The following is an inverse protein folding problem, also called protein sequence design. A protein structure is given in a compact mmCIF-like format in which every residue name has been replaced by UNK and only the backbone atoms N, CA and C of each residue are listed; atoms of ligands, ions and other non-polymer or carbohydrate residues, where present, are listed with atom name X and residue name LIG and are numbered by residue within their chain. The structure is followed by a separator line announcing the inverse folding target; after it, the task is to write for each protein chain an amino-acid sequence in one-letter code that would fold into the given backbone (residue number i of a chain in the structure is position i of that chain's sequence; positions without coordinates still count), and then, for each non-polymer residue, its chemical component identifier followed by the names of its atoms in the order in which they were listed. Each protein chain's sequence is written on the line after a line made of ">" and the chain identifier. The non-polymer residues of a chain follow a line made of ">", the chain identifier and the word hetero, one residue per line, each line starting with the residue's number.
data_IF_097520585817
#
_entry.id   IF_097520585817
#
_cell.length_a   1.000
_cell.length_b   1.000
_cell.length_c   1.000
_cell.angle_alpha   90.00
_cell.angle_beta   90.00
_cell.angle_gamma   90.00
#
_symmetry.space_group_name_H-M   'P 1'
#
loop_
_entity.id
_entity.type
_entity.pdbx_description
1 polymer ?
#
# COMPACT_ATOMS: atom_id res chain seq x y z
N UNK A 1 -1.04 5.53 6.56
CA UNK A 1 -0.94 6.47 6.67
C UNK A 1 0.21 7.01 7.34
N UNK A 2 0.42 8.39 6.82
CA UNK A 2 1.52 9.04 7.21
C UNK A 2 1.79 9.94 8.03
N UNK A 3 2.51 10.12 9.23
CA UNK A 3 2.97 10.69 10.31
C UNK A 3 4.12 11.73 10.65
N UNK A 4 4.56 12.59 10.48
CA UNK A 4 5.46 13.59 11.15
C UNK A 4 5.64 14.50 12.09
N UNK A 5 6.33 14.00 13.26
CA UNK A 5 6.47 15.28 14.21
C UNK A 5 7.83 15.69 14.31
N UNK A 6 7.66 17.21 14.45
CA UNK A 6 9.10 18.30 14.48
C UNK A 6 9.42 18.01 15.61
N UNK A 7 11.39 19.08 15.59
CA UNK A 7 11.61 18.82 17.08
C UNK A 7 11.30 19.89 17.88
N UNK A 8 9.75 20.25 17.52
CA UNK A 8 9.04 21.14 18.43
C UNK A 8 7.64 20.70 18.90
N UNK A 9 7.55 19.32 18.34
CA UNK A 9 6.31 18.37 18.89
C UNK A 9 4.83 18.62 17.72
N UNK A 10 5.64 19.35 16.80
CA UNK A 10 4.46 19.62 15.87
C UNK A 10 4.21 18.41 14.93
N UNK A 11 2.56 17.69 15.19
CA UNK A 11 2.45 16.86 14.39
C UNK A 11 1.77 17.39 12.82
N UNK A 12 2.17 16.34 11.27
CA UNK A 12 1.66 16.55 10.53
C UNK A 12 1.14 15.29 9.89
N UNK A 13 0.12 15.05 9.62
CA UNK A 13 -0.70 13.33 9.54
C UNK A 13 -1.38 13.56 8.04
N UNK A 14 -1.10 12.42 7.04
CA UNK A 14 -2.48 12.22 6.04
C UNK A 14 -2.59 10.80 6.43
N UNK A 15 -3.87 10.88 5.70
CA UNK A 15 -4.48 9.51 5.77
C UNK A 15 -4.92 9.51 3.68
N UNK A 16 -3.83 8.09 3.46
CA UNK A 16 -3.87 7.91 2.04
C UNK A 16 -4.76 6.61 1.99
N UNK A 17 -5.75 6.48 1.14
CA UNK A 17 -6.56 5.32 1.00
C UNK A 17 -6.37 4.88 -0.80
N UNK A 18 -6.19 3.68 -0.82
CA UNK A 18 -5.52 3.27 -2.51
C UNK A 18 -6.56 2.13 -2.56
N UNK A 19 -7.27 2.20 -3.27
CA UNK A 19 -8.49 1.14 -4.00
C UNK A 19 -7.89 0.27 -4.87
N UNK A 20 -7.86 -1.13 -4.81
CA UNK A 20 -7.35 -2.23 -5.43
C UNK A 20 -8.64 -3.02 -6.18
N UNK A 21 -8.76 -3.04 -7.59
CA UNK A 21 -9.61 -3.74 -8.07
C UNK A 21 -9.34 -5.33 -9.28
N UNK A 22 -9.62 -6.35 -8.23
CA UNK A 22 -9.24 -7.80 -8.82
C UNK A 22 -10.24 -8.13 -9.75
N UNK A 23 -9.91 -8.86 -10.42
CA UNK A 23 -10.44 -9.95 -11.05
C UNK A 23 -11.56 -10.77 -10.27
N UNK A 24 -12.79 -11.40 -10.20
CA UNK A 24 -13.03 -12.44 -10.07
C UNK A 24 -11.92 -13.41 -9.88
N UNK A 25 -12.01 -14.14 -8.69
CA UNK A 25 -11.05 -15.09 -8.93
C UNK A 25 -11.78 -16.73 -8.84
N UNK A 26 -11.31 -17.75 -9.61
CA UNK A 26 -11.89 -18.75 -9.42
C UNK A 26 -11.92 -19.50 -8.53
N UNK A 27 -12.07 -20.74 -7.99
CA UNK A 27 -12.23 -21.51 -6.51
C UNK A 27 -10.57 -22.21 -6.97
N UNK A 28 -10.24 -22.68 -8.22
CA UNK A 28 -8.93 -23.83 -8.86
C UNK A 28 -8.03 -21.89 -8.14
N UNK A 29 -7.80 -21.23 -8.90
CA UNK A 29 -7.08 -19.94 -8.48
C UNK A 29 -7.10 -19.52 -7.08
N UNK A 30 -8.26 -19.67 -6.54
CA UNK A 30 -7.75 -19.32 -4.97
C UNK A 30 -6.42 -20.08 -3.92
N UNK A 31 -6.81 -21.40 -4.58
CA UNK A 31 -6.36 -22.92 -4.08
C UNK A 31 -4.81 -22.80 -4.42
N UNK A 32 -4.43 -22.85 -5.89
CA UNK A 32 -3.41 -22.18 -5.96
C UNK A 32 -2.33 -21.40 -5.39
N UNK A 33 -3.39 -20.00 -5.56
CA UNK A 33 -2.88 -19.05 -4.35
C UNK A 33 -2.14 -19.38 -3.05
N UNK A 34 -3.16 -20.23 -2.50
CA UNK A 34 -3.37 -20.35 -1.12
C UNK A 34 -2.21 -21.87 -0.98
N UNK A 35 -1.56 -22.00 -2.13
CA UNK A 35 -1.08 -23.37 -1.89
C UNK A 35 0.53 -22.70 -1.96
N UNK A 36 0.86 -21.37 -2.71
CA UNK A 36 2.12 -20.67 -3.38
C UNK A 36 2.27 -20.08 -1.66
N UNK A 37 1.65 -19.99 -0.70
CA UNK A 37 2.23 -19.34 0.57
C UNK A 37 2.09 -18.22 0.93
N UNK A 38 2.25 -16.91 -0.15
CA UNK A 38 3.23 -15.79 -0.03
C UNK A 38 1.41 -14.82 0.50
N UNK A 39 0.62 -15.64 1.38
CA UNK A 39 -0.08 -14.78 2.10
C UNK A 39 0.12 -15.12 3.38
N UNK A 40 0.79 -15.67 3.53
CA UNK A 40 1.80 -15.53 5.01
C UNK A 40 2.61 -14.78 5.17
N UNK A 41 2.29 -14.46 6.82
CA UNK A 41 3.26 -12.91 7.38
C UNK A 41 2.49 -11.38 6.46
N UNK A 42 1.43 -11.43 5.18
CA UNK A 42 0.87 -10.08 4.69
C UNK A 42 -0.20 -9.71 5.26
N UNK A 43 -0.81 -8.54 5.69
CA UNK A 43 -2.25 -8.14 5.90
C UNK A 43 -3.30 -8.63 4.58
N UNK A 44 -3.37 -9.62 4.07
CA UNK A 44 -4.50 -9.83 3.04
C UNK A 44 -3.64 -10.49 1.19
N UNK A 45 -2.79 -9.60 1.29
CA UNK A 45 -2.03 -9.53 0.18
C UNK A 45 -1.01 -9.12 -0.25
N UNK A 46 -0.27 -9.49 -0.87
CA UNK A 46 1.28 -9.13 -1.18
C UNK A 46 0.91 -8.33 -3.01
N UNK A 47 1.47 -7.24 -2.61
CA UNK A 47 1.14 -6.75 -4.45
C UNK A 47 2.30 -7.29 -5.02
N UNK A 48 3.60 -7.25 -4.68
CA UNK A 48 4.67 -8.04 -5.43
C UNK A 48 5.07 -9.80 -5.29
N UNK A 49 3.90 -10.32 -6.04
CA UNK A 49 3.80 -12.01 -5.76
C UNK A 49 2.73 -12.13 -6.76
N UNK A 50 2.22 -13.41 -6.89
CA UNK A 50 1.28 -13.70 -7.18
C UNK A 50 0.00 -13.41 -7.57
N UNK A 51 -0.33 -12.86 -6.47
CA UNK A 51 -1.62 -12.08 -6.18
C UNK A 51 -1.72 -10.75 -7.56
N UNK A 52 -0.77 -10.42 -7.44
CA UNK A 52 -0.32 -8.98 -8.97
C UNK A 52 -1.32 -9.32 -10.19
N UNK A 53 -0.93 -10.52 -10.84
CA UNK A 53 -1.40 -11.70 -11.93
C UNK A 53 -2.54 -11.30 -12.23
N UNK A 54 -3.94 -10.70 -10.85
CA UNK A 54 -5.23 -10.79 -10.82
C UNK A 54 -5.48 -9.41 -10.28
N UNK A 55 -4.59 -8.61 -10.59
CA UNK A 55 -5.17 -6.82 -10.20
C UNK A 55 -5.60 -6.50 -11.36
N UNK A 56 -7.06 -6.06 -11.73
CA UNK A 56 -7.36 -4.88 -12.83
C UNK A 56 -6.81 -4.11 -13.08
N UNK A 57 -7.04 -3.10 -11.48
CA UNK A 57 -6.90 -1.67 -11.53
C UNK A 57 -6.39 -1.04 -10.12
N UNK A 58 -5.69 -0.42 -10.03
CA UNK A 58 -5.47 0.45 -8.86
C UNK A 58 -5.79 1.54 -9.07
N UNK A 59 -6.41 2.17 -8.20
CA UNK A 59 -6.96 3.99 -8.13
C UNK A 59 -6.28 4.62 -6.43
N UNK A 60 -5.55 5.48 -6.71
CA UNK A 60 -4.83 5.77 -5.51
C UNK A 60 -3.15 6.04 -5.59
N UNK A 61 -2.36 5.71 -4.57
CA UNK A 61 -1.37 5.34 -4.42
C UNK A 61 -0.85 4.59 -4.03
N UNK A 62 0.13 3.71 -4.95
CA UNK A 62 0.72 2.30 -5.52
C UNK A 62 1.91 2.16 -3.69
N UNK A 63 2.92 3.74 -4.35
CA UNK A 63 3.56 3.42 -2.77
C UNK A 63 2.87 3.42 -1.19
N UNK A 64 2.00 3.61 -1.63
CA UNK A 64 0.80 3.67 -0.44
C UNK A 64 0.91 2.17 0.23
N UNK A 65 0.58 1.32 -1.25
CA UNK A 65 0.41 -0.35 -0.88
C UNK A 65 1.34 -0.66 -0.69
N UNK A 66 2.49 -0.40 -1.26
CA UNK A 66 3.82 -1.30 -0.89
C UNK A 66 4.64 -0.74 0.52
N UNK A 67 3.70 0.60 1.46
CA UNK A 67 4.05 0.76 2.76
C UNK A 67 4.36 2.60 3.13
N UNK A 68 4.67 2.52 2.14
CA UNK A 68 5.15 4.71 2.83
C UNK A 68 4.38 5.67 0.97
N UNK A 69 3.30 6.38 1.67
CA UNK A 69 2.94 6.71 0.27
C UNK A 69 4.14 8.05 0.42
N UNK A 70 4.62 8.14 -0.73
CA UNK A 70 5.84 8.58 -0.76
C UNK A 70 5.74 10.20 -1.40
N UNK A 71 4.33 10.22 -2.23
CA UNK A 71 3.76 11.81 -2.66
C UNK A 71 3.19 12.38 -1.26
N UNK A 72 2.63 11.88 -0.45
CA UNK A 72 2.04 12.87 0.81
C UNK A 72 3.45 12.78 1.65
N UNK A 73 4.72 11.88 1.59
CA UNK A 73 5.74 12.18 2.65
C UNK A 73 6.56 13.50 2.21
N UNK A 74 6.83 13.19 0.61
CA UNK A 74 7.67 14.23 0.25
C UNK A 74 7.04 15.50 0.24
N UNK A 75 5.64 15.80 -0.06
CA UNK A 75 5.35 16.88 0.65
C UNK A 75 5.05 17.46 2.43
N UNK A 76 4.63 16.27 2.74
CA UNK A 76 4.44 16.71 4.42
C UNK A 76 6.27 17.43 4.62
N UNK A 77 7.58 16.41 4.42
CA UNK A 77 8.65 16.67 4.65
C UNK A 77 9.09 18.31 3.67
N UNK A 78 8.68 18.62 2.52
CA UNK A 78 8.58 20.37 2.03
C UNK A 78 8.25 21.10 2.71
N UNK A 79 6.76 20.42 3.08
CA UNK A 79 6.23 21.57 4.31
C UNK A 79 6.85 21.83 5.80
N UNK A 80 7.87 21.16 6.15
CA UNK A 80 8.68 20.90 7.35
C UNK A 80 9.86 21.54 6.84
N UNK A 81 10.34 21.69 5.63
CA UNK A 81 11.53 22.51 5.73
C UNK A 81 12.29 21.64 5.05
N UNK A 82 12.46 20.13 5.02
CA UNK A 82 13.01 19.51 4.83
C UNK A 82 13.26 18.69 3.70
N UNK A 83 14.31 18.62 2.68
CA UNK A 83 14.01 18.48 1.49
C UNK A 83 14.80 17.31 0.97
#
# INVERSE_FOLDING_TARGET
>A
SVCFVDKNAKLSQKTITTKIMMKHLTDNEIEEYLASKEWVGVAGYKIEGLLQGYVKRIVGSYSSVIGLPLYETKNILNGAGIK
#
